data_IF_672122592746
#
_entry.id   IF_672122592746
#
_cell.length_a   1.000
_cell.length_b   1.000
_cell.length_c   1.000
_cell.angle_alpha   90.00
_cell.angle_beta   90.00
_cell.angle_gamma   90.00
#
_symmetry.space_group_name_H-M   'P 1'
#
loop_
_entity.id
_entity.type
_entity.pdbx_description
1 polymer ?
#
# COMPACT_ATOMS: atom_id res chain seq x y z
N UNK A 1 8.89 -11.68 13.46
CA UNK A 1 8.68 -12.49 12.25
C UNK A 1 7.03 -12.82 12.18
N UNK A 2 6.58 -12.38 11.28
CA UNK A 2 6.61 -12.94 10.19
C UNK A 2 6.23 -12.16 8.86
N UNK A 3 7.29 -11.44 7.90
CA UNK A 3 6.56 -11.40 5.87
C UNK A 3 7.48 -12.68 6.22
N UNK A 4 7.26 -13.35 5.40
CA UNK A 4 7.92 -14.57 5.12
C UNK A 4 8.02 -14.65 3.38
N UNK A 5 8.86 -14.55 2.55
CA UNK A 5 8.77 -15.07 1.22
C UNK A 5 9.84 -16.46 1.67
N UNK A 6 8.84 -17.46 1.05
CA UNK A 6 9.31 -19.07 0.96
C UNK A 6 9.57 -18.54 -0.48
N UNK A 7 10.52 -19.77 -0.37
CA UNK A 7 11.61 -20.17 -1.67
C UNK A 7 10.65 -20.10 -2.79
N UNK A 8 9.63 -19.91 -2.71
CA UNK A 8 8.53 -20.56 -4.54
C UNK A 8 8.15 -19.29 -5.01
N UNK A 9 9.18 -17.74 -4.76
CA UNK A 9 8.46 -16.66 -5.75
C UNK A 9 7.32 -15.41 -5.05
N UNK A 10 6.73 -16.06 -3.83
CA UNK A 10 5.41 -15.76 -2.93
C UNK A 10 5.45 -14.50 -2.26
N UNK A 11 4.77 -13.76 -2.14
CA UNK A 11 4.98 -12.33 -1.12
C UNK A 11 4.15 -13.10 -0.12
N UNK A 12 4.11 -13.63 1.30
CA UNK A 12 3.55 -13.62 2.34
C UNK A 12 3.40 -12.23 3.25
N UNK A 13 1.80 -12.19 3.66
CA UNK A 13 1.80 -11.27 4.68
C UNK A 13 1.26 -11.94 5.71
N UNK A 14 1.50 -12.34 6.60
CA UNK A 14 0.81 -13.13 8.25
C UNK A 14 0.64 -11.09 8.72
N UNK A 15 -1.29 -11.30 9.13
CA UNK A 15 -1.92 -10.73 9.86
C UNK A 15 -0.94 -10.31 11.23
N UNK A 16 -1.16 -9.20 11.52
CA UNK A 16 -0.54 -8.96 12.82
C UNK A 16 -1.82 -9.54 13.79
N UNK A 17 -1.81 -9.89 15.61
CA UNK A 17 -2.63 -10.03 16.66
C UNK A 17 -3.98 -8.67 16.71
N UNK A 18 -4.97 -8.71 16.40
CA UNK A 18 -5.86 -7.98 17.04
C UNK A 18 -5.54 -7.02 17.84
N UNK A 19 -5.28 -7.98 19.42
CA UNK A 19 -4.31 -6.73 20.04
C UNK A 19 -3.39 -5.84 19.97
N UNK A 20 -2.62 -5.41 18.78
CA UNK A 20 -1.90 -4.65 18.21
C UNK A 20 -2.67 -3.21 17.87
N UNK A 21 -2.35 -2.05 18.03
CA UNK A 21 -3.25 -0.51 18.20
C UNK A 21 -3.23 0.18 16.97
N UNK A 22 -4.00 0.46 16.43
CA UNK A 22 -3.30 1.49 15.01
C UNK A 22 -3.48 0.72 13.72
N UNK A 23 -2.73 1.34 13.07
CA UNK A 23 -2.41 0.95 11.23
C UNK A 23 -2.75 -0.64 11.06
N UNK A 24 -1.95 -1.13 11.79
CA UNK A 24 -1.63 -2.54 11.89
C UNK A 24 -3.62 -3.34 11.84
N UNK A 25 -4.88 -2.76 11.94
CA UNK A 25 -6.03 -3.01 11.91
C UNK A 25 -6.62 -3.20 10.57
N UNK A 26 -5.78 -2.62 9.69
CA UNK A 26 -6.22 -2.36 8.18
C UNK A 26 -5.26 -3.00 7.04
N UNK A 27 -4.29 -4.05 7.49
CA UNK A 27 -3.74 -4.66 6.80
C UNK A 27 -4.12 -6.40 6.89
N UNK A 28 -4.99 -7.28 5.87
CA UNK A 28 -5.12 -8.64 6.52
C UNK A 28 -3.87 -9.35 5.66
N UNK A 29 -3.89 -10.82 6.57
CA UNK A 29 -2.95 -11.38 5.96
C UNK A 29 -3.28 -11.91 4.32
N UNK A 30 -2.36 -11.76 3.77
CA UNK A 30 -2.36 -12.21 2.30
C UNK A 30 -1.34 -13.19 1.54
N UNK A 31 -1.44 -13.63 0.57
CA UNK A 31 -0.59 -14.42 -0.23
C UNK A 31 -0.64 -14.28 -1.81
N UNK A 32 0.55 -13.74 -2.75
CA UNK A 32 0.46 -13.04 -3.82
C UNK A 32 1.94 -13.58 -4.38
N UNK A 33 2.06 -14.37 -5.68
CA UNK A 33 2.87 -14.57 -6.48
C UNK A 33 3.50 -13.32 -7.09
N UNK A 34 5.19 -12.96 -7.07
CA UNK A 34 5.84 -12.29 -7.15
C UNK A 34 5.17 -11.48 -8.69
N UNK A 35 5.25 -12.53 -9.70
CA UNK A 35 4.60 -12.60 -11.68
C UNK A 35 3.29 -12.29 -10.86
N UNK A 36 2.49 -11.92 -10.22
CA UNK A 36 1.10 -11.33 -10.49
C UNK A 36 1.50 -9.73 -9.48
N UNK A 37 1.80 -9.23 -9.33
CA UNK A 37 2.26 -7.84 -8.51
C UNK A 37 2.38 -7.18 -9.74
N UNK A 38 1.50 -6.43 -10.79
CA UNK A 38 1.59 -5.55 -11.55
C UNK A 38 1.58 -4.12 -11.18
N UNK A 39 1.37 -3.19 -10.37
CA UNK A 39 1.40 -2.35 -9.63
C UNK A 39 1.69 -2.41 -8.05
N UNK A 40 3.04 -1.72 -7.39
CA UNK A 40 3.50 -1.15 -6.53
C UNK A 40 3.43 0.18 -6.15
N UNK A 41 2.29 0.89 -5.27
CA UNK A 41 2.15 2.48 -4.96
C UNK A 41 2.27 2.35 -3.37
N UNK A 42 2.27 3.16 -2.99
CA UNK A 42 2.36 4.17 -1.62
C UNK A 42 1.14 4.87 -0.93
N UNK A 43 0.66 4.98 -0.12
CA UNK A 43 0.31 6.09 0.59
C UNK A 43 0.19 6.48 2.27
N UNK A 44 0.79 7.72 2.33
CA UNK A 44 1.11 8.41 3.16
C UNK A 44 -0.55 8.38 3.57
N UNK A 45 -0.54 8.26 5.18
CA UNK A 45 -2.12 8.32 6.40
C UNK A 45 -1.70 8.82 7.66
N UNK A 46 -2.61 9.73 8.16
CA UNK A 46 -2.67 10.16 9.60
C UNK A 46 -4.01 9.18 10.12
N UNK A 47 -3.28 8.50 11.18
CA UNK A 47 -4.67 8.09 12.10
C UNK A 47 -4.58 8.51 13.36
N UNK A 48 -5.70 9.36 13.75
CA UNK A 48 -5.51 9.83 14.93
C UNK A 48 -4.41 10.82 14.78
N UNK A 49 -3.18 10.60 15.36
CA UNK A 49 -1.41 11.41 16.01
C UNK A 49 -0.80 10.31 15.71
N UNK A 50 -1.32 9.38 14.70
CA UNK A 50 -0.10 8.55 14.68
C UNK A 50 -0.03 8.92 12.59
N UNK A 51 1.43 8.90 11.90
CA UNK A 51 1.87 8.85 10.41
C UNK A 51 1.76 7.25 10.08
N UNK A 52 1.27 7.22 9.25
CA UNK A 52 1.74 5.45 8.70
C UNK A 52 1.86 5.48 6.83
N UNK A 53 2.44 4.93 6.47
CA UNK A 53 2.17 4.72 5.13
C UNK A 53 1.62 2.93 4.88
N UNK A 54 0.71 2.67 4.20
CA UNK A 54 0.31 1.62 3.51
C UNK A 54 0.50 1.55 2.15
N UNK A 55 1.30 0.20 1.90
CA UNK A 55 1.87 -0.31 0.58
C UNK A 55 0.70 -1.40 -0.26
N UNK A 56 0.81 -0.62 -1.17
CA UNK A 56 -0.81 -1.53 -1.71
C UNK A 56 0.15 -2.22 -2.88
N UNK A 57 0.19 -3.51 -3.18
CA UNK A 57 0.08 -4.43 -4.10
C UNK A 57 -0.82 -4.61 -5.38
N UNK A 58 -1.23 -4.82 -6.27
CA UNK A 58 -2.44 -4.89 -7.23
C UNK A 58 -1.94 -5.69 -8.52
N UNK A 59 -2.95 -6.60 -8.57
CA UNK A 59 -2.64 -7.74 -9.26
C UNK A 59 -3.38 -7.23 -10.81
N UNK A 60 -3.30 -8.13 -11.78
CA UNK A 60 -4.08 -8.13 -13.09
C UNK A 60 -5.40 -8.22 -13.01
N UNK A 61 -5.82 -8.54 -11.82
CA UNK A 61 -7.37 -8.53 -11.79
C UNK A 61 -8.03 -7.61 -11.02
N UNK A 62 -7.05 -6.34 -10.78
CA UNK A 62 -7.09 -5.32 -10.11
C UNK A 62 -6.95 -5.33 -8.21
N UNK A 63 -7.02 -6.66 -7.94
CA UNK A 63 -6.92 -6.91 -5.96
C UNK A 63 -5.98 -6.39 -5.92
N UNK A 64 -6.13 -5.86 -4.83
CA UNK A 64 -5.59 -4.66 -3.90
C UNK A 64 -4.86 -5.51 -2.67
N UNK A 65 -3.94 -5.65 -1.90
CA UNK A 65 -3.22 -6.81 -1.33
C UNK A 65 -2.26 -5.70 -0.38
N UNK A 66 -2.15 -5.54 0.61
CA UNK A 66 -1.85 -4.32 1.64
C UNK A 66 -1.08 -4.39 3.07
N UNK A 67 0.04 -3.99 3.32
CA UNK A 67 0.51 -4.28 4.14
C UNK A 67 1.55 -2.56 4.83
N UNK A 68 1.33 -2.42 6.27
CA UNK A 68 1.61 -0.77 7.22
C UNK A 68 3.29 -1.04 6.62
N UNK A 69 3.97 0.26 7.23
CA UNK A 69 5.48 0.50 7.00
C UNK A 69 5.90 0.27 8.07
N UNK A 70 5.28 -0.72 9.07
CA UNK A 70 5.71 -1.46 10.11
C UNK A 70 6.60 -2.47 9.52
N UNK A 71 6.17 -2.78 8.53
CA UNK A 71 7.19 -4.42 8.08
C UNK A 71 7.95 -3.48 7.16
N UNK A 72 8.36 -2.51 6.71
CA UNK A 72 9.60 -2.00 6.16
C UNK A 72 10.86 -2.44 6.35
N UNK A 73 11.06 -2.59 7.49
CA UNK A 73 12.66 -3.47 7.70
C UNK A 73 12.41 -5.08 7.95
N UNK A 74 11.14 -5.74 7.58
CA UNK A 74 11.22 -7.01 7.60
C UNK A 74 11.91 -7.33 6.05
N UNK A 75 12.34 -8.71 6.22
CA UNK A 75 12.91 -9.27 4.70
C UNK A 75 11.64 -9.10 3.72
N UNK A 76 10.42 -8.92 3.67
CA UNK A 76 9.60 -9.41 2.93
C UNK A 76 10.19 -7.92 2.36
N UNK A 77 9.65 -6.65 2.58
CA UNK A 77 10.41 -5.16 2.44
C UNK A 77 11.31 -4.93 1.68
N UNK A 78 12.40 -5.63 1.98
CA UNK A 78 13.81 -5.81 1.68
C UNK A 78 13.99 -6.00 0.40
N UNK A 79 13.43 -7.43 0.41
CA UNK A 79 13.05 -8.17 -1.05
C UNK A 79 12.04 -7.65 -2.43
N UNK A 80 10.91 -7.12 -1.82
CA UNK A 80 10.26 -6.29 -3.01
C UNK A 80 10.93 -5.14 -2.98
N UNK A 81 11.93 -4.53 -2.53
CA UNK A 81 12.88 -3.29 -2.65
C UNK A 81 13.89 -3.88 -3.84
N UNK A 82 14.06 -5.01 -3.66
CA UNK A 82 15.38 -5.84 -4.86
C UNK A 82 15.13 -5.84 -5.93
N UNK A 83 13.69 -6.68 -5.74
CA UNK A 83 12.91 -7.35 -6.74
C UNK A 83 11.89 -6.41 -8.15
N UNK A 84 11.71 -5.43 -7.28
CA UNK A 84 10.94 -4.80 -8.61
C UNK A 84 11.56 -3.15 -8.53
N UNK A 85 13.01 -3.19 -8.16
CA UNK A 85 14.17 -1.69 -7.41
C UNK A 85 13.29 -0.49 -7.35
N UNK A 86 12.86 -0.34 -6.54
CA UNK A 86 11.75 0.08 -5.65
C UNK A 86 12.46 0.24 -4.10
N UNK A 87 12.53 1.41 -3.53
CA UNK A 87 12.44 1.90 -2.00
C UNK A 87 11.47 2.17 -1.06
N UNK A 88 11.45 1.38 -0.44
CA UNK A 88 10.27 1.12 0.70
C UNK A 88 10.84 1.58 2.15
N UNK A 89 11.88 1.37 2.64
CA UNK A 89 11.99 1.77 3.27
C UNK A 89 13.24 3.73 3.71
N UNK A 90 13.57 4.36 2.68
CA UNK A 90 13.45 5.37 2.28
C UNK A 90 12.13 6.71 2.01
N UNK A 91 11.18 5.84 2.02
CA UNK A 91 10.06 6.93 2.09
C UNK A 91 9.61 7.48 2.99
N UNK A 92 10.04 7.47 4.55
CA UNK A 92 9.63 8.23 5.70
C UNK A 92 9.84 9.58 5.44
N UNK A 93 10.67 9.66 5.09
CA UNK A 93 11.65 11.49 4.24
C UNK A 93 11.34 11.99 3.27
N UNK A 94 10.24 11.29 2.16
CA UNK A 94 9.61 11.88 1.06
C UNK A 94 8.63 12.75 1.19
N UNK A 95 7.78 12.22 2.00
CA UNK A 95 6.15 12.87 2.34
C UNK A 95 6.42 14.07 3.24
N UNK A 96 5.47 14.90 2.99
CA UNK A 96 5.41 16.43 3.80
C UNK A 96 4.30 15.65 4.71
N UNK A 97 3.91 16.59 6.42
CA UNK A 97 2.97 16.25 7.54
C UNK A 97 1.48 16.43 5.89
N UNK A 98 1.77 17.56 5.47
CA UNK A 98 0.45 18.13 4.57
C UNK A 98 0.28 16.83 3.41
N UNK A 99 1.65 16.12 3.13
CA UNK A 99 0.67 14.93 2.05
C UNK A 99 0.68 13.95 2.77
N UNK A 100 0.11 13.54 4.49
CA UNK A 100 -0.15 12.52 4.98
C UNK A 100 -1.53 12.60 5.45
N UNK A 101 -1.83 13.97 5.67
CA UNK A 101 -3.47 14.70 6.32
C UNK A 101 -3.93 14.42 4.86
N UNK A 102 -3.75 14.61 3.42
CA UNK A 102 -4.86 14.58 2.20
C UNK A 102 -4.31 13.38 1.72
N UNK A 103 -3.50 12.41 2.06
CA UNK A 103 -3.72 11.20 1.81
C UNK A 103 -3.10 10.55 0.38
N UNK A 104 -2.21 11.42 0.90
CA UNK A 104 -1.31 11.50 -0.71
C UNK A 104 -0.97 10.20 -1.09
N UNK A 105 -1.00 9.81 -2.69
CA UNK A 105 -0.83 8.11 -2.90
C UNK A 105 0.03 8.22 -4.07
N UNK A 106 1.26 7.23 -4.57
CA UNK A 106 2.42 7.72 -5.53
C UNK A 106 2.62 6.28 -5.61
N UNK A 107 2.46 5.61 -7.32
CA UNK A 107 3.07 4.45 -7.66
C UNK A 107 4.51 4.63 -7.13
N UNK A 108 5.35 3.26 -6.46
CA UNK A 108 6.29 3.06 -7.06
C UNK A 108 7.00 1.84 -8.31
N UNK A 109 5.96 1.61 -8.79
CA UNK A 109 6.57 0.05 -9.56
C UNK A 109 5.10 -0.21 -10.69
N UNK A 110 5.25 0.17 -12.14
CA UNK A 110 6.42 0.14 -12.53
C UNK A 110 6.99 1.49 -12.79
N UNK A 111 8.17 1.74 -13.03
CA UNK A 111 9.00 2.68 -12.81
C UNK A 111 8.51 3.86 -13.71
N UNK A 112 7.64 3.52 -15.04
CA UNK A 112 7.27 4.50 -16.07
C UNK A 112 6.40 5.05 -14.93
N UNK A 113 5.56 5.18 -14.02
CA UNK A 113 4.33 5.36 -13.39
C UNK A 113 4.97 6.02 -12.43
N UNK A 114 6.29 5.98 -11.94
CA UNK A 114 6.90 6.37 -10.50
C UNK A 114 6.76 7.76 -10.35
N UNK A 115 6.31 8.11 -9.10
CA UNK A 115 5.93 9.21 -8.69
C UNK A 115 4.19 10.24 -8.82
N UNK A 116 3.92 9.39 -9.95
CA UNK A 116 2.43 9.87 -10.10
C UNK A 116 0.95 9.16 -9.52
N UNK A 117 0.26 9.70 -9.71
CA UNK A 117 -0.90 9.58 -8.46
C UNK A 117 -1.73 7.88 -9.06
N UNK A 118 -1.67 6.97 -7.77
CA UNK A 118 -2.40 5.89 -8.01
C UNK A 118 -3.91 5.52 -8.35
N UNK A 119 -4.65 6.61 -7.39
CA UNK A 119 -6.08 6.66 -7.20
C UNK A 119 -6.82 7.78 -7.48
N UNK A 120 -7.72 8.27 -8.17
CA UNK A 120 -8.62 9.77 -8.01
C UNK A 120 -8.91 9.64 -6.69
N UNK A 121 -9.05 10.71 -6.70
CA UNK A 121 -9.46 11.48 -5.51
C UNK A 121 -8.73 11.81 -4.46
N UNK A 122 -9.03 13.03 -3.22
CA UNK A 122 -8.19 12.71 -1.99
C UNK A 122 -8.86 12.11 -1.26
N UNK A 123 -7.79 11.54 -0.76
CA UNK A 123 -8.32 10.78 0.71
C UNK A 123 -7.82 11.59 1.51
N UNK A 124 -8.62 12.15 1.81
CA UNK A 124 -8.88 13.00 3.39
C UNK A 124 -9.01 12.08 4.90
N UNK A 125 -7.87 12.00 5.19
CA UNK A 125 -8.26 11.27 6.80
C UNK A 125 -9.06 12.54 7.64
N UNK A 126 -9.84 11.50 7.95
CA UNK A 126 -11.10 12.28 8.63
C UNK A 126 -10.17 13.12 9.43
N UNK A 127 -10.79 14.53 9.40
CA UNK A 127 -10.42 15.59 10.07
C UNK A 127 -11.24 15.52 11.24
N UNK A 128 -11.29 15.41 12.41
CA UNK A 128 -12.33 15.35 13.53
C UNK A 128 -12.58 14.16 13.80
N UNK A 129 -11.84 13.20 14.73
CA UNK A 129 -12.47 12.57 16.10
C UNK A 129 -13.25 14.05 16.90
N UNK A 130 -14.53 14.42 16.46
CA UNK A 130 -14.66 15.09 17.15
C UNK A 130 -16.46 14.84 17.62
N UNK A 131 -16.63 14.05 18.74
CA UNK A 131 -17.42 13.93 19.47
C UNK A 131 -18.06 12.44 19.35
N UNK A 132 -17.80 11.39 19.91
CA UNK A 132 -18.45 10.33 20.51
C UNK A 132 -19.14 9.35 19.16
N UNK A 133 -18.77 9.38 18.14
CA UNK A 133 -19.70 8.67 16.99
C UNK A 133 -18.16 7.60 16.69
N UNK A 134 -18.86 6.61 16.70
CA UNK A 134 -17.83 5.85 16.14
C UNK A 134 -18.17 5.58 14.41
N UNK A 135 -17.48 6.23 13.88
CA UNK A 135 -17.22 6.06 12.68
C UNK A 135 -16.05 4.50 12.12
N UNK A 136 -17.05 3.96 11.94
CA UNK A 136 -16.58 2.94 11.04
C UNK A 136 -15.91 3.39 9.95
N UNK A 137 -14.52 3.93 9.82
CA UNK A 137 -14.08 3.95 8.18
C UNK A 137 -13.81 2.82 7.28
N UNK A 138 -15.05 2.49 6.11
CA UNK A 138 -14.52 1.60 5.21
C UNK A 138 -13.50 1.94 4.37
N UNK A 139 -12.58 1.76 4.41
CA UNK A 139 -11.21 2.24 3.94
C UNK A 139 -11.88 2.36 2.03
N UNK A 140 -12.38 3.32 1.62
CA UNK A 140 -12.71 3.69 0.41
C UNK A 140 -11.83 3.15 -0.43
N UNK A 141 -12.17 2.03 -1.21
CA UNK A 141 -11.82 1.34 -1.99
C UNK A 141 -11.46 2.26 -3.42
N UNK A 142 -9.86 2.74 -3.29
CA UNK A 142 -9.23 3.41 -4.32
C UNK A 142 -9.58 3.06 -5.43
N UNK A 143 -10.22 3.97 -6.29
CA UNK A 143 -10.42 4.02 -7.79
C UNK A 143 -9.09 4.36 -8.89
N UNK A 144 -8.13 3.30 -9.10
CA UNK A 144 -7.27 3.15 -9.73
C UNK A 144 -7.10 4.96 -11.03
N UNK A 145 -6.18 5.50 -11.10
CA UNK A 145 -6.36 6.47 -11.96
C UNK A 145 -6.67 5.85 -13.69
N UNK A 146 -6.78 6.28 -14.55
CA UNK A 146 -7.30 6.16 -15.62
C UNK A 146 -5.94 5.22 -16.48
N UNK A 147 -4.67 6.10 -16.04
CA UNK A 147 -3.46 5.45 -16.81
C UNK A 147 -2.96 4.38 -16.17
N UNK A 148 -3.01 4.05 -15.00
CA UNK A 148 -3.11 2.70 -14.03
C UNK A 148 -3.71 1.79 -14.28
N UNK A 149 -4.94 2.15 -14.83
CA UNK A 149 -5.93 1.04 -15.10
C UNK A 149 -5.83 0.39 -16.46
N UNK A 150 -5.47 1.29 -17.87
CA UNK A 150 -4.98 0.90 -19.19
C UNK A 150 -3.67 -0.14 -19.06
N UNK A 151 -2.79 0.68 -18.29
CA UNK A 151 -1.47 -0.50 -17.53
C UNK A 151 -1.95 -1.80 -17.10
N UNK A 152 -2.80 -1.49 -16.45
CA UNK A 152 -3.18 -3.39 -16.14
C UNK A 152 -3.84 -4.00 -17.72
N UNK A 153 -4.41 -3.31 -17.88
CA UNK A 153 -5.32 -3.77 -19.14
C UNK A 153 -4.22 -4.53 -20.51
N UNK A 154 -3.02 -3.76 -20.65
CA UNK A 154 -2.56 -4.01 -21.46
C UNK A 154 -1.48 -5.01 -21.37
N UNK A 155 -1.07 -5.36 -20.13
CA UNK A 155 -0.37 -6.25 -19.49
C UNK A 155 -0.78 -7.44 -19.67
N UNK A 156 -2.49 -7.49 -19.35
CA UNK A 156 -3.26 -8.65 -19.21
C UNK A 156 -4.13 -8.96 -20.73
N UNK A 157 -3.23 -8.36 -21.63
CA UNK A 157 -4.15 -9.42 -22.88
C UNK A 157 -2.87 -10.00 -23.50
N UNK A 158 -1.51 -9.54 -23.03
CA UNK A 158 -0.29 -10.01 -23.61
C UNK A 158 0.18 -11.39 -23.03
N UNK A 159 -0.64 -11.60 -22.10
CA UNK A 159 -0.37 -13.02 -21.17
C UNK A 159 -1.40 -13.96 -21.96
#
# INVERSE_FOLDING_TARGET
MKGLINNNNIVEYIERPLKDTGSVRRTNGFRIPLEGIKIIGVRAIVLLDDEDFIVSLIDSNKKEYKFSSLEFNTLTAKFLEEKFNISLTTLWGTFTYKEHINGVNKVLYPKEFEGKKLYKGIFESPKSFFYGLNIFFEPHKGILTNEVEAYIESISVSN
#
